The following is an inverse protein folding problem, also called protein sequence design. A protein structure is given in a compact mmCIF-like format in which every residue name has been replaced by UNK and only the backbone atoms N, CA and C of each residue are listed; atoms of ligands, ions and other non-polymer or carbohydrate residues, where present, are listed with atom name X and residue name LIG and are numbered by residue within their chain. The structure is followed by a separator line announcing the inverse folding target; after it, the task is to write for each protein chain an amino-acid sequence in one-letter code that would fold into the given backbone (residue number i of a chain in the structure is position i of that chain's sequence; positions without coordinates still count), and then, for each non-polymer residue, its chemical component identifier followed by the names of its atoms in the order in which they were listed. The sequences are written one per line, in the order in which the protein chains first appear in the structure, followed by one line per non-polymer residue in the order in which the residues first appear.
data_IF_765789932641
#
_entry.id   IF_765789932641
#
_cell.length_a   1.000
_cell.length_b   1.000
_cell.length_c   1.000
_cell.angle_alpha   90.00
_cell.angle_beta   90.00
_cell.angle_gamma   90.00
#
_symmetry.space_group_name_H-M   'P 1'
#
loop_
_entity.id
_entity.type
_entity.pdbx_description
1 polymer ?
#
# COMPACT_ATOMS: atom_id res chain seq x y z
N UNK A 1 12.61 -14.04 7.17
CA UNK A 1 12.81 -12.85 8.16
C UNK A 1 12.07 -13.80 9.36
N UNK A 2 12.83 -13.55 10.47
CA UNK A 2 12.96 -14.25 11.63
C UNK A 2 12.29 -12.98 12.52
N UNK A 3 11.23 -13.26 13.91
CA UNK A 3 10.72 -12.13 14.64
C UNK A 3 9.74 -11.54 13.60
N UNK A 4 8.87 -11.83 13.08
CA UNK A 4 8.02 -10.60 12.21
C UNK A 4 6.91 -10.85 13.12
N UNK A 5 6.71 -11.10 14.07
CA UNK A 5 5.35 -11.46 14.98
C UNK A 5 5.02 -10.53 16.25
N UNK A 6 7.03 -10.29 16.25
CA UNK A 6 7.29 -9.41 17.17
C UNK A 6 6.88 -7.74 17.39
N UNK A 7 6.57 -7.75 15.96
CA UNK A 7 6.13 -6.21 15.68
C UNK A 7 4.86 -5.83 15.31
N UNK A 8 4.17 -5.26 16.21
CA UNK A 8 3.12 -4.60 16.21
C UNK A 8 2.61 -3.17 15.98
N UNK A 9 1.81 -3.12 15.19
CA UNK A 9 1.48 -2.13 14.56
C UNK A 9 0.72 -1.22 15.62
N UNK A 10 0.97 0.38 15.33
CA UNK A 10 1.07 1.31 17.06
C UNK A 10 1.54 0.79 18.08
N UNK A 11 2.45 -0.12 18.04
CA UNK A 11 2.96 -0.68 19.80
C UNK A 11 4.67 -0.67 19.31
N UNK A 12 5.07 -1.21 18.40
CA UNK A 12 6.86 -1.72 18.21
C UNK A 12 7.38 -0.36 17.60
N UNK A 13 8.09 0.47 17.90
CA UNK A 13 8.63 1.87 17.57
C UNK A 13 10.35 1.23 17.00
N UNK A 14 10.76 0.69 16.28
CA UNK A 14 11.68 -0.10 15.98
C UNK A 14 12.29 0.47 14.45
N UNK A 15 13.30 0.83 14.13
CA UNK A 15 13.58 1.46 12.66
C UNK A 15 14.10 0.14 12.18
N UNK A 16 13.50 -0.39 11.17
CA UNK A 16 13.88 -1.31 10.79
C UNK A 16 14.80 -1.22 9.03
N UNK A 17 15.76 -1.83 8.95
CA UNK A 17 16.10 -1.53 7.40
C UNK A 17 15.62 -2.90 6.58
N UNK A 18 15.73 -2.42 5.31
CA UNK A 18 14.98 -3.56 4.11
C UNK A 18 16.13 -3.42 3.28
N UNK A 19 16.76 -4.89 3.00
CA UNK A 19 18.04 -4.71 2.19
C UNK A 19 17.52 -5.61 0.68
N UNK A 20 16.46 -6.36 0.85
CA UNK A 20 16.28 -7.08 0.09
C UNK A 20 14.67 -7.52 -0.32
N UNK A 21 13.62 -8.17 -1.60
CA UNK A 21 12.93 -8.00 -2.03
C UNK A 21 12.03 -8.77 -0.91
N UNK A 22 12.83 -10.00 -0.69
CA UNK A 22 11.97 -10.89 0.24
C UNK A 22 11.50 -10.03 1.24
N UNK A 23 12.68 -9.57 2.16
CA UNK A 23 12.18 -8.87 3.49
C UNK A 23 11.74 -7.65 3.44
N UNK A 24 11.09 -6.85 2.33
CA UNK A 24 10.37 -5.83 1.70
C UNK A 24 8.58 -6.32 1.76
N UNK A 25 8.93 -7.56 0.50
CA UNK A 25 7.37 -8.26 0.91
C UNK A 25 6.99 -8.60 2.19
N UNK A 26 7.74 -9.18 2.82
CA UNK A 26 7.28 -9.79 3.93
C UNK A 26 7.18 -9.23 5.22
N UNK A 27 7.82 -7.41 5.47
CA UNK A 27 7.53 -6.64 6.50
C UNK A 27 6.05 -5.98 5.69
N UNK A 28 5.83 -5.70 4.95
CA UNK A 28 4.78 -4.95 3.71
C UNK A 28 3.55 -5.89 4.35
N UNK A 29 3.87 -7.79 3.87
CA UNK A 29 2.43 -7.96 4.35
C UNK A 29 2.14 -7.89 5.93
N UNK A 30 3.13 -8.18 6.46
CA UNK A 30 3.49 -8.38 8.33
C UNK A 30 2.34 -6.90 8.60
N UNK A 31 2.84 -5.98 7.84
CA UNK A 31 1.68 -4.42 8.66
C UNK A 31 0.83 -4.48 7.96
N UNK A 32 0.45 -4.81 6.56
CA UNK A 32 -0.82 -5.13 6.23
C UNK A 32 -1.97 -6.06 6.98
N UNK A 33 -1.67 -7.21 7.38
CA UNK A 33 -2.57 -8.25 8.21
C UNK A 33 -3.01 -7.42 9.10
N UNK A 34 -2.29 -6.57 10.31
CA UNK A 34 -2.20 -5.69 11.22
C UNK A 34 -3.06 -4.72 11.23
N UNK A 35 -3.33 -3.84 10.06
CA UNK A 35 -4.21 -3.25 9.77
C UNK A 35 -5.82 -3.09 9.62
N UNK A 36 -6.12 -1.81 10.73
CA UNK A 36 -7.45 -2.51 10.88
C UNK A 36 -8.27 -1.14 10.88
N UNK A 37 -8.06 -0.03 10.07
CA UNK A 37 -8.56 1.19 9.75
C UNK A 37 -8.20 1.54 8.25
N UNK A 38 -7.00 1.64 7.87
CA UNK A 38 -6.69 1.89 6.80
C UNK A 38 -5.34 1.36 5.82
N UNK A 39 -4.93 1.41 4.30
CA UNK A 39 -3.56 1.75 3.87
C UNK A 39 -3.86 2.65 2.91
N UNK A 40 -2.73 3.46 2.82
CA UNK A 40 -2.47 4.08 1.39
C UNK A 40 -0.44 3.68 0.96
N UNK A 41 -1.04 3.57 0.07
CA UNK A 41 -0.29 2.60 -1.19
C UNK A 41 0.23 4.06 -2.02
N UNK A 42 1.36 3.70 -1.91
CA UNK A 42 1.86 4.82 -3.27
C UNK A 42 3.03 4.03 -3.85
N UNK A 43 2.51 4.01 -4.95
CA UNK A 43 3.47 2.78 -5.67
C UNK A 43 3.57 3.56 -7.35
N UNK A 44 4.63 2.94 -7.97
CA UNK A 44 5.18 3.52 -9.61
C UNK A 44 3.78 2.88 -10.77
N UNK A 45 3.73 1.37 -10.41
CA UNK A 45 2.90 0.30 -11.16
C UNK A 45 2.37 -0.81 -10.26
N UNK A 46 2.18 -0.93 -8.80
CA UNK A 46 1.02 -1.26 -8.46
C UNK A 46 2.35 -2.86 -8.05
N UNK A 47 3.37 -2.68 -7.43
CA UNK A 47 4.31 -3.83 -7.96
C UNK A 47 3.64 -5.22 -7.36
N UNK A 48 3.86 -6.14 -8.56
CA UNK A 48 3.17 -7.57 -8.47
C UNK A 48 3.74 -8.45 -7.04
N UNK A 49 5.02 -8.32 -6.90
CA UNK A 49 5.32 -9.35 -6.06
C UNK A 49 5.21 -8.23 -4.49
N UNK A 50 4.75 -7.81 -4.43
CA UNK A 50 4.35 -6.70 -2.93
C UNK A 50 2.67 -7.18 -2.68
N UNK A 51 2.38 -6.55 -4.08
CA UNK A 51 0.58 -6.52 -3.78
C UNK A 51 -0.10 -7.21 -4.44
N UNK A 52 0.38 -7.95 -5.62
CA UNK A 52 -0.60 -9.31 -6.42
C UNK A 52 -0.20 -10.52 -5.44
N UNK A 53 -0.55 -10.40 -4.24
CA UNK A 53 -0.28 -11.93 -3.70
C UNK A 53 -1.32 -12.73 -3.21
N UNK A 54 -1.78 -13.88 -3.13
CA UNK A 54 -2.78 -14.39 -2.36
C UNK A 54 -2.97 -13.44 -0.66
N UNK A 55 -1.82 -13.58 -0.01
CA UNK A 55 -1.64 -13.20 1.15
C UNK A 55 -1.64 -11.83 1.43
N UNK A 56 -0.99 -10.75 0.52
CA UNK A 56 -1.77 -9.46 0.43
C UNK A 56 -3.08 -9.01 0.24
N UNK A 57 -3.66 -9.82 -0.78
CA UNK A 57 -5.05 -9.82 -1.07
C UNK A 57 -6.35 -10.48 0.28
N UNK A 58 -5.75 -11.62 0.55
CA UNK A 58 -6.19 -11.91 1.79
C UNK A 58 -6.05 -10.73 2.80
N UNK A 59 -5.15 -10.38 3.39
CA UNK A 59 -4.95 -8.83 4.54
C UNK A 59 -5.70 -7.96 3.73
N UNK A 60 -6.06 -7.41 2.65
CA UNK A 60 -6.59 -6.45 1.96
C UNK A 60 -8.17 -6.51 2.23
N UNK A 61 -8.77 -7.73 2.02
CA UNK A 61 -10.14 -8.23 2.50
C UNK A 61 -10.89 -8.32 3.79
N UNK A 62 -9.55 -9.06 4.54
CA UNK A 62 -9.47 -8.80 6.03
C UNK A 62 -9.53 -7.30 6.82
N UNK A 63 -9.13 -6.43 5.91
CA UNK A 63 -9.01 -4.97 6.85
C UNK A 63 -10.65 -4.82 6.32
N UNK A 64 -10.94 -4.52 4.94
CA UNK A 64 -11.88 -4.09 4.13
C UNK A 64 -13.38 -4.99 5.38
N UNK A 65 -13.14 -6.31 5.99
CA UNK A 65 -14.13 -6.94 6.66
C UNK A 65 -14.33 -6.16 8.06
N UNK A 66 -13.29 -5.57 8.87
CA UNK A 66 -13.28 -5.69 9.98
C UNK A 66 -14.23 -4.66 10.58
N UNK A 67 -14.20 -3.26 9.74
CA UNK A 67 -14.89 -1.77 9.93
C UNK A 67 -15.71 -1.80 8.67
N UNK A 68 -16.52 -1.06 8.80
CA UNK A 68 -17.26 -0.32 7.21
C UNK A 68 -16.78 1.12 6.75
N UNK A 69 -16.18 1.44 8.02
CA UNK A 69 -15.22 2.62 7.48
C UNK A 69 -13.78 2.47 7.26
N UNK A 70 -13.06 1.16 7.19
CA UNK A 70 -11.84 0.93 6.86
C UNK A 70 -12.02 0.87 5.13
N UNK A 71 -10.76 1.82 4.95
CA UNK A 71 -10.43 2.62 3.47
C UNK A 71 -9.12 1.79 3.08
N UNK A 72 -9.05 1.30 1.49
CA UNK A 72 -7.89 1.33 1.05
C UNK A 72 -7.50 2.41 0.07
N UNK A 73 -6.41 3.45 -0.26
CA UNK A 73 -6.53 4.36 -1.03
C UNK A 73 -5.22 3.92 -2.20
N UNK A 74 -5.04 3.74 -2.94
CA UNK A 74 -3.83 3.55 -3.83
C UNK A 74 -3.71 4.63 -4.52
N UNK A 75 -2.33 5.13 -5.03
CA UNK A 75 -2.27 6.56 -5.77
C UNK A 75 -0.81 5.65 -6.67
N UNK A 76 -1.31 5.24 -8.33
CA UNK A 76 -0.09 4.69 -8.94
C UNK A 76 -0.03 5.25 -10.15
N UNK A 77 1.41 5.30 -10.48
CA UNK A 77 1.74 5.88 -12.09
C UNK A 77 1.26 5.81 -13.51
N UNK A 78 1.94 4.19 -13.37
CA UNK A 78 2.02 3.41 -14.80
C UNK A 78 0.97 2.06 -14.29
N UNK A 79 -0.02 2.08 -14.61
CA UNK A 79 -0.87 1.08 -14.36
C UNK A 79 -1.14 -0.61 -15.76
N UNK A 80 -0.42 0.49 -17.14
CA UNK A 80 -1.41 -0.25 -18.08
C UNK A 80 -0.77 -1.52 -18.47
N UNK A 81 0.52 -2.14 -17.79
CA UNK A 81 1.06 -3.32 -17.58
C UNK A 81 -0.01 -4.27 -16.53
N UNK A 82 -0.42 -3.48 -15.81
CA UNK A 82 -0.91 -4.01 -14.13
C UNK A 82 -2.36 -4.24 -14.91
N UNK A 83 -2.88 -3.55 -15.19
CA UNK A 83 -3.97 -3.95 -16.00
C UNK A 83 -4.35 -5.10 -17.12
N UNK A 84 -3.55 -5.16 -17.72
CA UNK A 84 -3.46 -5.98 -19.24
C UNK A 84 -3.38 -7.24 -18.46
N UNK A 85 -2.12 -7.32 -17.39
CA UNK A 85 -1.90 -8.92 -16.78
C UNK A 85 -3.36 -9.53 -15.61
N UNK A 86 -3.77 -8.61 -15.32
CA UNK A 86 -4.40 -8.85 -14.03
C UNK A 86 -3.59 -8.41 -12.46
N UNK A 87 -4.80 -7.98 -11.05
CA UNK A 87 -3.88 -7.77 -10.28
C UNK A 87 -5.32 -7.99 -9.26
N UNK A 88 -5.28 -8.73 -8.27
CA UNK A 88 -5.91 -8.90 -6.91
C UNK A 88 -6.80 -8.03 -6.34
N UNK A 89 -5.33 -6.61 -6.38
CA UNK A 89 -6.07 -5.34 -5.59
C UNK A 89 -7.21 -5.15 -7.03
N UNK A 90 -6.66 -4.83 -7.68
CA UNK A 90 -7.48 -4.64 -9.18
C UNK A 90 -8.60 -5.01 -8.48
N UNK A 91 -9.16 -6.29 -9.08
CA UNK A 91 -10.06 -6.88 -8.92
C UNK A 91 -11.18 -6.67 -7.53
N UNK A 92 -9.99 -6.29 -6.39
CA UNK A 92 -11.10 -6.08 -5.46
C UNK A 92 -11.47 -4.35 -5.59
N UNK A 93 -10.99 -3.65 -6.05
CA UNK A 93 -10.90 -2.54 -6.34
C UNK A 93 -12.13 -2.53 -7.31
N UNK A 94 -12.25 -2.91 -8.16
CA UNK A 94 -13.57 -3.32 -8.87
C UNK A 94 -15.01 -3.46 -8.51
N UNK A 95 -14.75 -4.69 -7.68
CA UNK A 95 -15.99 -4.76 -6.75
C UNK A 95 -16.27 -4.09 -5.59
N UNK A 96 -15.36 -3.02 -4.87
CA UNK A 96 -15.68 -2.79 -3.67
C UNK A 96 -15.00 -1.49 -4.01
N UNK A 97 -15.11 -0.32 -5.06
CA UNK A 97 -14.98 1.12 -5.57
C UNK A 97 -15.00 1.95 -4.36
N UNK A 98 -15.92 1.63 -3.72
CA UNK A 98 -16.04 2.89 -2.72
C UNK A 98 -15.12 2.21 -1.39
N UNK A 99 -14.48 1.27 -1.34
CA UNK A 99 -13.65 1.06 -0.35
C UNK A 99 -12.20 0.73 -0.42
N UNK A 100 -11.88 0.47 -1.82
CA UNK A 100 -10.25 0.23 -2.21
C UNK A 100 -10.55 1.23 -3.55
N UNK A 101 -10.18 2.02 -3.25
CA UNK A 101 -10.18 3.08 -4.18
C UNK A 101 -8.42 3.37 -4.82
N UNK A 102 -8.56 3.58 -6.15
CA UNK A 102 -7.40 3.85 -6.90
C UNK A 102 -7.05 5.31 -7.98
N UNK A 103 -5.91 6.05 -7.88
CA UNK A 103 -5.87 7.42 -8.77
C UNK A 103 -4.98 7.23 -8.83
N UNK A 104 -4.67 7.95 -10.18
CA UNK A 104 -3.80 7.78 -10.93
C UNK A 104 -2.64 9.14 -10.72
N UNK A 105 -1.31 8.97 -10.82
CA UNK A 105 -0.36 10.01 -10.92
C UNK A 105 -0.41 10.88 -11.69
N UNK A 106 -0.51 12.06 -11.53
CA UNK A 106 -0.15 13.25 -12.55
C UNK A 106 1.16 13.18 -13.10
N UNK A 107 2.27 13.01 -12.50
CA UNK A 107 3.71 12.78 -12.89
C UNK A 107 4.42 11.35 -11.77
N UNK A 108 5.70 11.26 -12.83
CA UNK A 108 6.08 10.12 -12.06
C UNK A 108 7.28 10.95 -10.58
N UNK A 109 7.05 9.63 -9.86
CA UNK A 109 7.72 9.92 -8.57
C UNK A 109 8.66 9.14 -8.37
N UNK A 110 10.14 9.31 -7.74
CA UNK A 110 10.78 8.49 -7.23
C UNK A 110 10.43 7.55 -5.87
N UNK A 111 9.95 7.48 -5.15
CA UNK A 111 9.86 7.09 -3.94
C UNK A 111 8.63 5.94 -4.16
N UNK A 112 8.63 5.16 -3.14
CA UNK A 112 7.05 4.68 -2.93
C UNK A 112 7.41 4.27 -1.42
N UNK A 113 5.69 4.09 -1.23
CA UNK A 113 5.31 3.65 0.81
C UNK A 113 4.13 3.23 0.50
N UNK A 114 4.04 2.67 1.83
CA UNK A 114 2.69 2.16 2.65
C UNK A 114 2.68 2.62 3.76
N UNK A 115 1.60 3.22 4.14
CA UNK A 115 0.76 3.68 5.53
C UNK A 115 -0.12 2.60 5.90
N UNK A 116 -0.17 2.08 7.53
CA UNK A 116 -0.98 1.30 7.57
C UNK A 116 -1.82 1.73 9.26
N UNK A 117 -2.54 2.48 9.23
CA UNK A 117 -3.55 2.81 10.29
C UNK A 117 -2.93 4.14 10.40
N UNK A 118 -2.52 5.00 10.02
CA UNK A 118 -1.42 6.08 10.01
C UNK A 118 -0.65 6.58 11.14
N UNK A 119 0.10 5.16 11.13
CA UNK A 119 1.05 5.08 11.92
C UNK A 119 2.20 3.89 11.79
N UNK A 120 2.00 3.00 11.16
CA UNK A 120 2.83 2.39 10.61
C UNK A 120 3.70 2.59 8.73
N UNK A 121 4.79 2.56 8.90
CA UNK A 121 5.00 3.08 7.20
C UNK A 121 6.19 1.58 6.86
N UNK A 122 6.33 1.43 6.11
CA UNK A 122 7.54 0.57 4.85
C UNK A 122 7.85 1.57 3.49
N UNK A 123 8.78 2.21 3.72
CA UNK A 123 9.34 3.58 2.83
C UNK A 123 10.27 3.04 2.33
N UNK A 124 10.36 2.99 0.80
CA UNK A 124 11.31 3.40 -0.26
C UNK A 124 11.78 4.39 -0.75
N UNK A 125 13.04 4.69 -0.81
CA UNK A 125 13.38 6.18 -1.37
C UNK A 125 12.96 6.34 -2.53
N UNK A 126 14.07 4.75 -3.72
CA UNK A 126 13.75 4.85 -4.86
C UNK A 126 12.99 3.49 -5.14
N UNK A 127 11.55 3.98 -6.08
CA UNK A 127 10.32 2.71 -6.34
C UNK A 127 11.16 1.97 -6.72
N UNK A 128 12.02 1.47 -7.80
CA UNK A 128 12.44 0.56 -8.81
C UNK A 128 13.73 -0.40 -7.81
N UNK A 129 13.89 0.19 -6.40
CA UNK A 129 14.21 -0.66 -5.64
C UNK A 129 13.62 -1.41 -4.10
N UNK A 130 13.95 -2.45 -3.76
CA UNK A 130 13.02 -2.69 -2.37
C UNK A 130 14.05 -2.83 -1.48
N UNK A 131 15.22 -1.54 -1.64
CA UNK A 131 16.08 -0.95 0.00
C UNK A 131 14.74 0.13 0.37
N UNK A 132 14.59 -0.15 1.98
CA UNK A 132 14.36 1.21 2.51
C UNK A 132 14.00 0.60 4.12
N UNK A 133 13.15 1.54 4.13
CA UNK A 133 12.83 0.70 6.30
C UNK A 133 11.74 0.58 6.39
N UNK A 134 11.34 0.03 7.44
CA UNK A 134 9.88 -0.19 7.72
C UNK A 134 9.87 0.24 9.44
N UNK A 135 8.77 0.98 10.00
CA UNK A 135 8.63 0.92 11.16
C UNK A 135 6.86 0.91 11.48
N UNK A 136 6.89 -0.10 12.95
CA UNK A 136 5.32 -0.51 12.92
C UNK A 136 5.42 0.77 13.56
N UNK A 137 5.28 1.29 14.39
CA UNK A 137 5.16 2.41 15.45
C UNK A 137 5.95 3.82 14.97
N UNK A 138 5.37 4.52 14.03
CA UNK A 138 6.29 6.02 13.59
C UNK A 138 5.39 6.68 13.41
N UNK A 139 4.44 7.30 14.08
CA UNK A 139 3.66 8.54 14.10
C UNK A 139 4.38 9.67 13.26
N UNK A 140 5.20 9.79 13.43
CA UNK A 140 6.39 11.36 13.00
C UNK A 140 6.34 11.11 11.34
N UNK A 141 7.06 9.89 10.99
CA UNK A 141 7.47 9.91 9.40
C UNK A 141 6.07 9.45 8.88
N UNK A 142 5.25 8.70 9.40
CA UNK A 142 4.01 8.35 9.07
C UNK A 142 3.16 9.67 8.71
N UNK A 143 3.44 10.52 9.45
CA UNK A 143 2.50 11.64 9.15
C UNK A 143 2.83 12.21 7.77
N UNK A 144 3.89 12.58 8.27
CA UNK A 144 5.12 13.40 7.07
C UNK A 144 4.39 12.64 5.77
N UNK A 145 4.80 11.44 5.22
CA UNK A 145 4.33 10.63 4.30
C UNK A 145 2.72 10.51 3.71
N UNK A 146 1.80 10.72 5.07
CA UNK A 146 0.50 11.02 4.87
C UNK A 146 -0.03 12.08 4.47
N UNK A 147 0.58 13.57 4.64
CA UNK A 147 0.34 14.43 4.15
C UNK A 147 0.64 14.90 2.57
N UNK A 148 1.80 14.66 2.27
CA UNK A 148 2.18 14.24 0.86
C UNK A 148 1.05 13.69 0.18
N UNK A 149 0.68 12.26 1.08
CA UNK A 149 -0.75 11.38 -0.18
C UNK A 149 -1.59 12.30 0.07
N UNK A 150 -1.87 12.37 1.14
CA UNK A 150 -3.26 13.38 0.45
C UNK A 150 -3.26 14.70 -0.10
N UNK A 151 -2.31 15.41 -0.44
CA UNK A 151 -1.72 16.64 -1.25
C UNK A 151 -1.82 15.96 -2.72
N UNK A 152 -1.20 14.63 -3.01
CA UNK A 152 -1.16 14.33 -4.16
C UNK A 152 -2.56 14.16 -4.56
N UNK A 153 -3.36 12.85 -3.43
CA UNK A 153 -4.71 12.47 -3.92
C UNK A 153 -6.06 13.51 -4.08
N UNK A 154 -5.69 14.63 -3.62
CA UNK A 154 -6.76 15.86 -3.75
C UNK A 154 -6.18 16.46 -5.64
N UNK A 155 -5.15 15.96 -6.03
CA UNK A 155 -4.40 16.71 -7.55
C UNK A 155 -4.94 15.07 -8.53
N UNK A 156 -5.09 14.47 -8.09
CA UNK A 156 -5.23 12.93 -8.81
C UNK A 156 -6.43 12.52 -9.05
N UNK A 157 -6.73 12.10 -10.33
CA UNK A 157 -7.81 11.56 -11.07
C UNK A 157 -8.12 10.16 -11.18
N UNK A 158 -9.06 9.94 -11.15
CA UNK A 158 -9.42 8.06 -10.97
C UNK A 158 -9.55 7.65 -12.41
N UNK A 159 -8.71 6.22 -12.70
CA UNK A 159 -8.09 5.68 -13.99
C UNK A 159 -9.59 4.66 -14.57
N UNK A 160 -9.82 5.84 -15.46
CA UNK A 160 -10.71 5.14 -16.14
C UNK A 160 -10.46 3.48 -16.61
N UNK A 161 -9.32 2.92 -16.78
CA UNK A 161 -9.40 1.58 -17.40
C UNK A 161 -9.48 0.66 -15.98
N UNK A 162 -9.37 1.24 -14.74
CA UNK A 162 -9.55 0.18 -13.56
C UNK A 162 -11.19 0.29 -13.67
N UNK A 163 -11.80 1.40 -14.01
CA UNK A 163 -13.64 1.43 -13.76
C UNK A 163 -14.14 0.60 -15.26
N UNK A 164 -13.47 0.91 -15.95
CA UNK A 164 -13.71 -0.17 -16.81
C UNK A 164 -13.69 -1.62 -16.44
N UNK A 165 -13.21 -2.17 -16.22
CA UNK A 165 -12.84 -3.97 -15.59
C UNK A 165 -14.77 -3.72 -14.89
N UNK A 166 -15.35 -3.16 -14.56
CA UNK A 166 -16.46 -3.69 -13.61
C UNK A 166 -17.42 -3.99 -14.91
N UNK A 167 -17.28 -3.85 -15.74
CA UNK A 167 -18.73 -4.82 -17.06
C UNK A 167 -18.23 -6.31 -17.51
#
# INVERSE_FOLDING_TARGET
MEGLENYLLGQTDEHLSISTRDECQQLTLAMARQARHSLNIFSYNLEPALYDTPSFYEAARNLIGVDTNSLIRILVYDISGTVNKGHRLLDLCSRLSSRVQIRKLTRKYHHAFMIADNIGIVDRVHAERYEGTANFNAYGSAQTRLVFFNNVWEQSSRTSEIYALKI
#
